data_IF_440010715555
#
_entry.id   IF_440010715555
#
_cell.length_a   1.000
_cell.length_b   1.000
_cell.length_c   1.000
_cell.angle_alpha   90.00
_cell.angle_beta   90.00
_cell.angle_gamma   90.00
#
_symmetry.space_group_name_H-M   'P 1'
#
loop_
_entity.id
_entity.type
_entity.pdbx_description
1 polymer ?
#
# COMPACT_ATOMS: atom_id res chain seq x y z
N UNK A 1 -6.34 -14.24 -6.92
CA UNK A 1 -6.09 -15.10 -8.13
C UNK A 1 -4.90 -14.06 -9.15
N UNK A 2 -3.78 -14.15 -9.01
CA UNK A 2 -2.37 -13.50 -9.89
C UNK A 2 -2.82 -13.55 -11.28
N UNK A 3 -3.20 -12.57 -12.09
CA UNK A 3 -2.79 -12.85 -13.63
C UNK A 3 -1.85 -12.84 -14.56
N UNK A 4 -1.43 -13.74 -15.74
CA UNK A 4 -0.35 -13.02 -16.78
C UNK A 4 -0.97 -12.42 -17.98
N UNK A 5 -0.43 -12.02 -18.80
CA UNK A 5 -0.58 -11.53 -19.81
C UNK A 5 -0.47 -12.33 -20.76
N UNK A 6 -1.25 -12.42 -22.71
CA UNK A 6 -1.14 -12.94 -23.48
C UNK A 6 0.49 -13.12 -23.92
N UNK A 7 0.96 -14.03 -24.27
CA UNK A 7 2.45 -14.37 -24.87
C UNK A 7 2.63 -13.14 -25.59
N UNK A 8 2.23 -12.64 -26.49
CA UNK A 8 2.62 -11.90 -27.35
C UNK A 8 2.47 -10.31 -26.85
N UNK A 9 1.81 -10.08 -25.94
CA UNK A 9 1.47 -9.14 -24.73
C UNK A 9 2.89 -8.56 -24.35
N UNK A 10 3.09 -9.81 -23.34
CA UNK A 10 4.48 -9.75 -23.02
C UNK A 10 5.73 -9.87 -23.12
N UNK A 11 5.94 -10.02 -24.70
CA UNK A 11 7.04 -9.99 -25.13
C UNK A 11 7.05 -8.66 -25.86
N UNK A 12 5.69 -8.04 -25.98
CA UNK A 12 6.12 -6.21 -26.17
C UNK A 12 6.60 -5.61 -25.13
N UNK A 13 5.83 -6.01 -23.96
CA UNK A 13 6.48 -5.37 -22.23
C UNK A 13 7.46 -5.59 -22.28
N UNK A 14 8.07 -6.78 -22.43
CA UNK A 14 10.03 -7.30 -22.03
C UNK A 14 10.51 -6.48 -22.93
N UNK A 15 9.82 -6.07 -24.54
CA UNK A 15 10.97 -5.10 -25.53
C UNK A 15 11.06 -3.35 -25.17
N UNK A 16 9.93 -3.36 -24.48
CA UNK A 16 9.44 -1.98 -24.24
C UNK A 16 10.46 -1.77 -22.91
N UNK A 17 10.39 -2.85 -22.04
CA UNK A 17 11.09 -2.33 -20.91
C UNK A 17 12.95 -2.35 -20.80
N UNK A 18 12.99 -3.36 -22.02
CA UNK A 18 14.47 -3.28 -22.42
C UNK A 18 14.99 -1.86 -22.75
N UNK A 19 14.37 -1.54 -23.94
CA UNK A 19 14.43 -0.75 -24.67
C UNK A 19 14.98 0.86 -23.34
N UNK A 20 14.07 0.72 -22.53
CA UNK A 20 13.44 1.65 -21.31
C UNK A 20 14.96 1.87 -20.47
N UNK A 21 15.36 0.30 -20.19
CA UNK A 21 17.12 0.15 -19.42
C UNK A 21 17.46 0.80 -20.41
N UNK A 22 18.15 0.75 -21.49
CA UNK A 22 18.80 0.91 -22.35
C UNK A 22 19.32 2.49 -22.42
N UNK A 23 18.20 3.12 -22.31
CA UNK A 23 18.10 5.11 -22.94
C UNK A 23 17.76 5.26 -21.15
N UNK A 24 17.92 4.19 -19.69
CA UNK A 24 17.97 5.05 -18.67
C UNK A 24 18.92 6.13 -17.91
N UNK A 25 18.63 7.91 -18.19
CA UNK A 25 19.41 8.69 -17.48
C UNK A 25 18.66 9.05 -16.48
N UNK A 26 19.45 9.11 -15.24
CA UNK A 26 18.60 9.88 -14.08
C UNK A 26 18.84 11.39 -14.41
N UNK A 27 19.50 12.03 -15.02
CA UNK A 27 20.02 13.20 -15.89
C UNK A 27 18.57 13.93 -17.03
N UNK A 28 18.17 12.73 -17.34
CA UNK A 28 16.82 12.72 -18.23
C UNK A 28 15.77 11.47 -18.16
N UNK A 29 15.47 11.26 -17.03
CA UNK A 29 14.66 9.71 -16.91
C UNK A 29 13.14 9.84 -17.09
N UNK A 30 12.72 10.50 -18.34
CA UNK A 30 11.15 10.92 -18.78
C UNK A 30 11.41 9.84 -20.06
N UNK A 31 12.29 9.90 -20.79
CA UNK A 31 12.70 9.14 -21.70
C UNK A 31 12.58 7.43 -21.61
N UNK A 32 13.29 7.23 -20.28
CA UNK A 32 13.25 5.44 -20.31
C UNK A 32 11.69 5.51 -19.28
N UNK A 33 11.27 6.66 -18.84
CA UNK A 33 10.15 6.08 -18.09
C UNK A 33 8.39 6.49 -18.82
N UNK A 34 8.91 7.04 -19.59
CA UNK A 34 7.91 6.83 -20.87
C UNK A 34 8.14 5.54 -21.69
N UNK A 35 8.55 4.65 -21.61
CA UNK A 35 8.68 3.62 -22.29
C UNK A 35 7.84 2.56 -21.53
N UNK A 36 8.60 2.68 -19.99
CA UNK A 36 7.71 2.07 -19.10
C UNK A 36 6.54 2.38 -19.06
N UNK A 37 5.56 3.07 -18.95
CA UNK A 37 4.47 3.83 -19.33
C UNK A 37 3.73 2.83 -20.18
N UNK A 38 4.94 3.03 -21.46
CA UNK A 38 4.01 2.31 -22.14
C UNK A 38 3.75 0.94 -22.55
N UNK A 39 4.84 0.16 -21.56
CA UNK A 39 4.14 -0.96 -20.90
C UNK A 39 3.13 -1.43 -20.32
N UNK A 40 3.25 -0.82 -19.76
CA UNK A 40 2.16 -0.16 -18.43
C UNK A 40 0.82 -0.59 -18.97
N UNK A 41 0.73 0.27 -20.28
CA UNK A 41 -0.67 0.46 -20.73
C UNK A 41 -0.84 -0.06 -21.48
N UNK A 42 -0.05 -1.23 -21.97
CA UNK A 42 -0.29 -2.60 -22.48
C UNK A 42 -1.00 -3.59 -22.11
N UNK A 43 -1.18 -3.71 -20.33
CA UNK A 43 -1.69 -4.56 -19.56
C UNK A 43 -3.00 -4.28 -19.68
N UNK A 44 -3.56 -5.38 -19.58
CA UNK A 44 -5.74 -5.62 -19.25
C UNK A 44 -6.19 -5.13 -17.84
N UNK A 45 -7.53 -4.52 -18.21
CA UNK A 45 -7.88 -4.32 -16.72
C UNK A 45 -8.68 -5.37 -16.28
N UNK A 46 -8.38 -5.04 -14.78
CA UNK A 46 -7.63 -4.16 -14.11
C UNK A 46 -5.96 -4.98 -14.00
N UNK A 47 -5.13 -3.53 -14.33
CA UNK A 47 -4.07 -3.72 -14.54
C UNK A 47 -3.06 -4.66 -12.93
N UNK A 48 -3.71 -3.89 -12.12
CA UNK A 48 -2.51 -3.71 -10.73
C UNK A 48 -2.97 -5.78 -10.20
N UNK A 49 -3.58 -6.49 -11.21
CA UNK A 49 -3.93 -7.55 -10.66
C UNK A 49 -2.75 -8.78 -11.62
N UNK A 50 -2.27 -8.27 -12.42
CA UNK A 50 -1.30 -8.91 -13.24
C UNK A 50 0.49 -8.55 -12.92
N UNK A 51 1.25 -9.91 -13.00
CA UNK A 51 2.54 -10.01 -11.95
C UNK A 51 3.18 -8.75 -12.74
N UNK A 52 3.10 -8.44 -14.15
CA UNK A 52 4.09 -7.52 -15.18
C UNK A 52 3.68 -6.33 -14.58
N UNK A 53 2.51 -5.76 -13.61
CA UNK A 53 2.41 -4.39 -13.54
C UNK A 53 3.35 -4.45 -12.16
N UNK A 54 3.39 -5.29 -11.45
CA UNK A 54 4.05 -4.87 -9.98
C UNK A 54 5.84 -4.36 -10.49
N UNK A 55 6.71 -4.62 -11.10
CA UNK A 55 7.70 -4.67 -11.97
C UNK A 55 7.62 -3.47 -12.89
N UNK A 56 6.57 -3.10 -13.23
CA UNK A 56 6.67 -1.72 -14.20
C UNK A 56 6.58 -0.90 -13.08
N UNK A 57 5.48 -0.89 -12.41
CA UNK A 57 4.84 0.17 -11.40
C UNK A 57 6.28 0.53 -10.35
N UNK A 58 6.55 -0.28 -10.11
CA UNK A 58 8.17 -0.42 -9.53
C UNK A 58 9.20 0.78 -9.72
N UNK A 59 9.69 0.24 -10.96
CA UNK A 59 10.20 1.10 -12.00
C UNK A 59 10.14 2.27 -12.27
N UNK A 60 8.64 2.22 -12.81
CA UNK A 60 8.35 3.81 -13.03
C UNK A 60 7.82 4.65 -11.85
N UNK A 61 7.54 4.11 -10.42
CA UNK A 61 7.31 4.97 -9.14
C UNK A 61 8.97 5.16 -8.43
N UNK A 62 9.56 4.26 -8.68
CA UNK A 62 11.30 4.63 -7.57
C UNK A 62 11.61 5.16 -8.79
N UNK A 63 12.19 5.26 -10.11
CA UNK A 63 12.49 5.91 -11.67
C UNK A 63 12.14 7.46 -10.95
N UNK A 64 11.04 7.77 -11.24
CA UNK A 64 10.47 9.38 -11.16
C UNK A 64 10.96 9.88 -9.30
N UNK A 65 11.01 9.02 -8.46
CA UNK A 65 11.13 9.87 -7.42
C UNK A 65 12.64 9.65 -7.32
N UNK A 66 13.61 8.70 -7.64
CA UNK A 66 15.50 8.47 -7.47
C UNK A 66 15.65 10.06 -8.58
N UNK A 67 15.00 10.64 -9.34
CA UNK A 67 14.72 11.74 -10.33
C UNK A 67 14.43 12.89 -9.69
N UNK A 68 14.10 12.70 -8.37
CA UNK A 68 13.51 13.94 -8.01
C UNK A 68 12.01 14.52 -8.11
N UNK A 69 11.21 14.08 -9.45
CA UNK A 69 10.22 13.99 -9.74
C UNK A 69 9.11 13.38 -8.70
N UNK A 70 9.00 14.18 -7.17
CA UNK A 70 8.14 13.72 -6.37
C UNK A 70 6.58 13.68 -6.63
N UNK A 71 6.25 14.59 -7.22
CA UNK A 71 5.11 14.48 -7.69
C UNK A 71 3.88 13.48 -8.25
N UNK A 72 5.40 13.12 -9.41
CA UNK A 72 5.19 12.29 -10.51
C UNK A 72 5.11 10.93 -9.69
N UNK A 73 6.29 10.42 -9.26
CA UNK A 73 6.21 9.67 -8.72
C UNK A 73 4.75 9.36 -7.64
N UNK A 74 4.13 10.05 -6.38
CA UNK A 74 3.22 10.05 -5.71
C UNK A 74 1.97 9.48 -6.58
N UNK A 75 1.76 10.08 -7.66
CA UNK A 75 0.82 9.85 -8.84
C UNK A 75 0.75 8.18 -9.02
N UNK A 76 1.75 7.26 -9.51
CA UNK A 76 2.46 6.43 -9.59
C UNK A 76 2.03 5.44 -8.33
N UNK A 77 2.10 5.64 -7.22
CA UNK A 77 1.87 5.38 -5.79
C UNK A 77 0.71 4.64 -5.40
N UNK A 78 -0.41 5.11 -5.84
CA UNK A 78 -1.42 4.04 -5.82
C UNK A 78 -1.83 3.08 -6.22
N UNK A 79 -1.35 3.02 -7.37
CA UNK A 79 -1.53 1.61 -8.59
C UNK A 79 0.05 0.70 -7.88
N UNK A 80 1.00 1.06 -7.75
CA UNK A 80 1.91 0.22 -6.73
C UNK A 80 1.39 -0.38 -5.57
N UNK A 81 1.15 0.37 -4.68
CA UNK A 81 0.52 -0.08 -3.20
C UNK A 81 -0.70 -1.32 -3.65
N UNK A 82 -1.60 -1.07 -4.48
CA UNK A 82 -2.55 -1.78 -4.90
C UNK A 82 -1.85 -3.11 -5.94
N UNK A 83 -0.90 -3.01 -6.28
CA UNK A 83 -0.25 -4.37 -7.07
C UNK A 83 0.28 -4.98 -6.22
N UNK A 84 0.81 -4.09 -5.49
CA UNK A 84 2.32 -4.85 -4.38
C UNK A 84 0.90 -5.81 -3.47
N UNK A 85 0.20 -5.24 -2.88
CA UNK A 85 -0.70 -5.61 -1.87
C UNK A 85 -1.73 -7.07 -2.79
N UNK A 86 -2.17 -6.74 -4.00
CA UNK A 86 -2.53 -8.27 -4.53
C UNK A 86 -1.63 -9.46 -4.97
N UNK A 87 -0.98 -8.97 -5.40
CA UNK A 87 0.31 -9.46 -5.38
C UNK A 87 1.41 -10.72 -4.17
N UNK A 88 0.93 -9.94 -2.74
CA UNK A 88 1.23 -10.51 -1.92
C UNK A 88 2.87 -9.80 -1.69
N UNK A 89 3.26 -8.87 -1.93
CA UNK A 89 4.98 -8.83 -2.46
C UNK A 89 5.15 -7.77 -1.07
N UNK A 90 6.57 -7.55 -1.43
CA UNK A 90 7.52 -7.34 0.45
C UNK A 90 7.62 -6.27 0.66
N UNK A 91 6.52 -5.58 0.44
CA UNK A 91 6.80 -3.83 1.53
C UNK A 91 7.41 -3.27 0.79
N UNK A 92 7.73 -2.84 -0.90
CA UNK A 92 8.33 -1.69 -1.46
C UNK A 92 7.85 -0.67 -1.72
N UNK A 93 6.15 -1.24 -2.13
CA UNK A 93 5.81 0.24 -2.05
C UNK A 93 5.10 0.80 -1.00
N UNK A 94 5.40 0.74 0.30
CA UNK A 94 5.10 1.08 1.60
C UNK A 94 6.74 1.69 1.56
N UNK A 95 7.81 0.89 1.27
CA UNK A 95 8.91 1.90 1.29
C UNK A 95 9.18 3.21 0.96
N UNK A 96 8.41 3.25 -0.37
CA UNK A 96 8.23 4.40 -1.18
C UNK A 96 7.36 5.49 -0.90
N UNK A 97 6.43 4.96 -0.22
CA UNK A 97 5.53 6.10 0.23
C UNK A 97 6.07 6.43 1.65
N UNK A 98 7.23 5.83 2.28
CA UNK A 98 7.62 6.82 3.42
C UNK A 98 8.92 7.69 3.38
N UNK A 99 9.23 7.23 1.91
CA UNK A 99 10.60 8.65 1.29
C UNK A 99 9.63 9.25 0.94
N UNK A 100 8.96 9.45 0.22
CA UNK A 100 7.68 10.59 -0.45
C UNK A 100 6.95 10.97 0.66
N UNK A 101 6.47 10.43 1.57
CA UNK A 101 6.25 11.20 2.81
C UNK A 101 7.57 12.01 3.45
N UNK A 102 8.60 11.62 4.02
CA UNK A 102 9.48 12.20 4.32
C UNK A 102 10.36 13.63 3.43
N UNK A 103 10.13 13.03 2.03
CA UNK A 103 10.54 14.82 1.27
C UNK A 103 9.51 15.61 1.49
N UNK A 104 8.16 15.32 1.56
CA UNK A 104 7.18 16.19 2.20
C UNK A 104 6.90 16.42 3.56
N UNK A 105 8.33 16.44 4.36
CA UNK A 105 8.12 16.61 5.87
C UNK A 105 7.26 16.51 6.50
N UNK A 106 6.59 14.91 6.05
CA UNK A 106 5.56 14.54 6.64
C UNK A 106 6.32 13.23 7.69
N UNK A 107 6.96 13.35 8.84
CA UNK A 107 7.33 12.07 9.55
C UNK A 107 6.55 11.36 9.68
N UNK A 108 5.54 11.71 10.33
CA UNK A 108 4.25 10.90 11.25
C UNK A 108 4.33 10.12 10.01
N UNK A 109 3.77 10.21 9.08
CA UNK A 109 3.00 9.19 7.84
C UNK A 109 4.44 8.22 7.40
N UNK A 110 5.35 8.96 7.48
CA UNK A 110 6.60 8.27 6.54
C UNK A 110 7.33 7.01 7.69
N UNK A 111 7.28 7.25 9.07
CA UNK A 111 7.80 6.45 9.66
C UNK A 111 6.41 4.96 9.88
N UNK A 112 5.08 5.47 10.00
CA UNK A 112 4.06 4.67 9.74
C UNK A 112 3.74 3.43 8.16
N UNK A 113 4.44 4.00 7.17
CA UNK A 113 4.92 3.28 5.59
C UNK A 113 5.86 3.10 6.01
N UNK A 114 7.62 2.81 6.75
CA UNK A 114 8.62 2.55 6.97
C UNK A 114 8.10 1.21 7.99
N UNK A 115 7.42 1.40 9.32
CA UNK A 115 6.90 0.20 9.93
C UNK A 115 6.68 -1.13 9.04
N UNK A 116 5.23 -0.98 8.23
CA UNK A 116 4.81 -1.45 7.43
C UNK A 116 5.62 -2.26 6.53
N UNK A 117 6.63 -1.31 5.85
CA UNK A 117 7.43 -1.88 4.53
C UNK A 117 8.47 -3.03 5.57
N UNK A 118 9.04 -2.50 6.73
CA UNK A 118 9.58 -3.29 7.49
C UNK A 118 9.62 -4.92 7.99
N UNK A 119 8.28 -4.55 8.38
CA UNK A 119 7.38 -5.41 9.10
C UNK A 119 7.33 -6.46 7.64
N UNK A 120 6.64 -6.33 6.56
CA UNK A 120 6.26 -7.31 5.31
C UNK A 120 7.75 -7.83 4.41
N UNK A 121 9.21 -6.87 4.85
CA UNK A 121 9.85 -7.27 4.45
C UNK A 121 10.66 -8.42 5.14
N UNK A 122 10.80 -8.80 6.44
CA UNK A 122 11.07 -8.92 7.46
C UNK A 122 12.67 -8.67 7.72
N UNK A 123 12.82 -7.26 8.06
CA UNK A 123 13.74 -6.24 7.54
C UNK A 123 14.51 -5.71 6.57
N UNK A 124 14.20 -6.72 5.78
CA UNK A 124 15.09 -6.81 4.62
C UNK A 124 15.22 -5.78 3.29
N UNK A 125 14.12 -4.64 3.86
CA UNK A 125 13.83 -3.53 3.19
C UNK A 125 14.93 -2.28 3.21
N UNK A 126 15.41 -2.16 4.28
CA UNK A 126 16.60 -1.76 4.42
C UNK A 126 17.95 -1.74 4.05
N UNK A 127 18.21 -3.28 3.53
CA UNK A 127 19.53 -3.62 3.73
C UNK A 127 20.15 -3.70 4.75
N UNK A 128 21.61 -3.27 4.21
CA UNK A 128 22.64 -2.98 4.80
C UNK A 128 22.84 -1.87 5.38
N UNK A 129 21.83 -0.87 5.18
CA UNK A 129 21.67 0.33 5.48
C UNK A 129 22.33 1.49 5.04
N UNK A 130 23.61 0.95 3.84
CA UNK A 130 24.27 2.08 2.86
C UNK A 130 23.46 3.14 2.13
N UNK A 131 22.89 2.39 0.84
CA UNK A 131 22.16 2.77 0.21
C UNK A 131 20.68 3.65 0.29
N UNK A 132 20.47 3.63 1.41
CA UNK A 132 19.34 4.36 2.22
C UNK A 132 19.58 4.77 4.04
N UNK A 133 20.87 5.05 3.67
CA UNK A 133 21.67 5.52 5.09
C UNK A 133 20.56 6.61 5.94
N UNK A 134 19.84 7.33 5.39
CA UNK A 134 19.15 8.62 5.67
C UNK A 134 17.90 8.01 6.11
N UNK A 135 17.11 7.11 5.21
CA UNK A 135 15.74 6.35 5.84
C UNK A 135 15.95 5.74 6.66
N UNK A 136 17.20 4.96 6.50
CA UNK A 136 17.48 3.71 7.75
C UNK A 136 17.92 4.71 9.23
N UNK A 137 18.39 5.71 9.08
CA UNK A 137 19.00 5.96 10.21
C UNK A 137 17.52 6.84 11.20
N UNK A 138 16.70 7.79 10.20
CA UNK A 138 15.07 7.75 10.25
C UNK A 138 14.29 6.77 11.03
N UNK A 139 14.32 6.12 10.27
CA UNK A 139 13.20 4.59 10.67
C UNK A 139 14.15 4.10 12.42
N UNK A 140 15.27 4.16 12.38
CA UNK A 140 15.72 3.00 13.86
C UNK A 140 15.85 4.40 14.75
N UNK A 141 15.59 5.54 14.51
CA UNK A 141 15.50 6.59 15.80
C UNK A 141 14.00 6.35 15.96
N UNK A 142 12.70 6.22 15.10
CA UNK A 142 11.77 6.71 15.45
C UNK A 142 10.71 5.59 15.29
N UNK A 143 11.01 4.46 15.19
CA UNK A 143 10.36 3.12 15.13
C UNK A 143 10.24 2.49 16.58
N UNK A 144 11.06 3.06 17.59
CA UNK A 144 11.58 2.24 18.63
C UNK A 144 10.35 2.47 19.78
N UNK A 145 8.98 3.70 19.83
CA UNK A 145 7.78 3.69 20.41
C UNK A 145 7.26 2.43 19.50
N UNK A 146 7.10 2.05 18.29
CA UNK A 146 6.33 1.28 17.81
C UNK A 146 6.17 -0.53 17.94
N UNK A 147 6.57 -0.62 19.29
CA UNK A 147 6.56 -2.53 19.60
C UNK A 147 5.24 -2.93 18.99
N UNK A 148 5.78 -4.17 18.36
CA UNK A 148 4.68 -4.61 17.83
C UNK A 148 3.72 -5.66 18.95
N UNK A 149 2.85 -6.02 18.93
CA UNK A 149 2.15 -6.49 20.40
C UNK A 149 1.45 -7.85 19.61
N UNK A 150 1.84 -8.79 20.55
CA UNK A 150 1.78 -10.57 19.56
C UNK A 150 0.47 -10.87 20.24
N UNK A 151 0.09 -10.43 21.59
CA UNK A 151 -1.69 -10.77 21.94
C UNK A 151 -2.61 -10.33 21.21
N UNK A 152 -3.55 -10.70 21.24
CA UNK A 152 -4.65 -10.08 20.00
C UNK A 152 -5.41 -9.07 20.55
N UNK A 153 -5.51 -9.32 21.82
CA UNK A 153 -6.22 -8.03 22.83
C UNK A 153 -5.49 -6.56 22.47
N UNK A 154 -3.79 -6.66 23.14
CA UNK A 154 -3.36 -5.59 22.94
C UNK A 154 -3.06 -5.40 21.66
N UNK A 155 -3.04 -6.16 20.75
CA UNK A 155 -2.72 -5.92 19.34
C UNK A 155 -3.82 -5.09 18.33
N UNK A 156 -5.36 -5.38 19.14
CA UNK A 156 -6.17 -4.84 18.73
C UNK A 156 -6.69 -3.51 19.47
N UNK A 157 -6.11 -3.16 20.38
CA UNK A 157 -6.08 -2.08 21.63
C UNK A 157 -4.47 -0.66 20.91
N UNK A 158 -4.37 -1.19 20.16
CA UNK A 158 -3.03 -0.65 19.82
C UNK A 158 -3.36 -0.47 18.84
N UNK A 159 -3.63 -0.99 17.72
CA UNK A 159 -4.48 -1.03 16.42
C UNK A 159 -5.87 0.22 16.27
N UNK A 160 -6.53 -0.12 17.67
CA UNK A 160 -7.64 1.42 17.81
C UNK A 160 -7.07 2.53 18.37
N UNK A 161 -6.18 2.71 19.44
CA UNK A 161 -5.09 3.83 19.56
C UNK A 161 -4.75 4.84 18.68
N UNK A 162 -4.10 3.40 17.37
CA UNK A 162 -3.49 4.05 15.93
C UNK A 162 -4.56 4.64 15.28
N UNK A 163 -5.72 4.12 15.14
CA UNK A 163 -7.27 4.71 14.63
C UNK A 163 -7.16 6.02 15.25
N UNK A 164 -7.32 6.42 16.19
CA UNK A 164 -7.67 7.74 17.21
C UNK A 164 -6.59 8.75 16.50
N UNK A 165 -5.22 8.12 16.79
CA UNK A 165 -4.46 9.07 16.42
C UNK A 165 -3.84 9.51 14.80
N UNK A 166 -4.77 8.80 13.88
CA UNK A 166 -4.95 8.68 12.74
C UNK A 166 -3.83 7.69 11.81
N UNK A 167 -3.35 7.04 12.52
CA UNK A 167 -2.05 6.17 12.55
C UNK A 167 -2.47 4.95 11.46
N UNK A 168 -3.82 5.31 10.47
CA UNK A 168 -4.49 4.28 10.05
C UNK A 168 -3.37 3.16 8.61
N UNK A 169 -2.06 3.76 8.56
CA UNK A 169 -1.51 2.78 8.20
C UNK A 169 -0.81 2.02 9.01
N UNK A 170 -0.50 2.12 9.77
CA UNK A 170 0.17 1.37 10.72
C UNK A 170 -1.13 0.28 11.27
N UNK A 171 -2.05 1.16 12.02
CA UNK A 171 -3.11 0.40 12.47
C UNK A 171 -3.66 -0.63 11.49
N UNK A 172 -3.95 -0.55 10.13
CA UNK A 172 -4.46 -1.26 9.35
C UNK A 172 -3.21 -2.74 9.31
N UNK A 173 -2.16 -2.47 9.31
CA UNK A 173 -0.93 -3.38 9.11
C UNK A 173 -1.63 -4.42 10.67
N UNK A 174 -2.11 -3.51 11.91
CA UNK A 174 -2.04 -4.47 12.64
C UNK A 174 -3.51 -5.47 12.69
N UNK A 175 -4.06 -4.92 12.38
CA UNK A 175 -6.00 -5.64 11.83
C UNK A 175 -5.68 -6.77 11.25
N UNK A 176 -4.74 -6.39 10.15
CA UNK A 176 -4.28 -7.83 9.48
C UNK A 176 -4.00 -8.86 9.95
N UNK A 177 -3.03 -8.70 10.98
CA UNK A 177 -2.30 -9.65 12.06
C UNK A 177 -3.53 -9.63 12.64
N UNK A 178 -4.46 -9.43 13.48
CA UNK A 178 -5.64 -9.81 14.02
C UNK A 178 -6.43 -11.04 13.62
N UNK A 179 -6.42 -10.52 11.94
CA UNK A 179 -7.24 -11.02 11.15
C UNK A 179 -6.58 -12.65 10.90
N UNK A 180 -5.13 -12.58 11.44
CA UNK A 180 -4.46 -14.21 11.27
C UNK A 180 -4.74 -15.20 12.49
N UNK A 181 -5.77 -14.02 13.47
CA UNK A 181 -5.78 -14.70 14.85
C UNK A 181 -7.19 -15.13 15.03
N UNK A 182 -7.78 -14.13 14.86
CA UNK A 182 -9.85 -14.19 14.06
C UNK A 182 -10.24 -13.61 13.18
N UNK A 183 -10.04 -14.68 12.25
CA UNK A 183 -10.63 -14.20 10.73
C UNK A 183 -12.46 -13.78 10.58
N UNK A 184 -12.93 -14.67 11.50
CA UNK A 184 -14.57 -13.80 11.77
C UNK A 184 -14.47 -12.82 12.70
N UNK A 185 -14.02 -11.82 13.15
CA UNK A 185 -14.33 -10.44 13.57
C UNK A 185 -15.13 -9.22 13.07
N UNK A 186 -16.02 -8.96 13.46
CA UNK A 186 -16.54 -7.89 12.66
C UNK A 186 -15.74 -6.30 12.66
N UNK A 187 -15.47 -6.45 14.30
CA UNK A 187 -14.82 -5.37 14.80
C UNK A 187 -13.71 -5.14 13.97
N UNK A 188 -12.78 -6.28 13.21
CA UNK A 188 -11.55 -6.10 12.61
C UNK A 188 -11.61 -5.50 11.49
N UNK A 189 -13.24 -6.21 10.63
CA UNK A 189 -13.41 -5.66 9.73
C UNK A 189 -13.83 -4.42 9.33
N UNK A 190 -14.46 -4.18 10.47
CA UNK A 190 -15.18 -2.52 10.31
C UNK A 190 -13.91 -1.36 10.33
N UNK A 191 -13.21 -1.61 11.32
CA UNK A 191 -11.75 -0.77 11.60
C UNK A 191 -10.55 -0.90 10.37
N UNK A 192 -10.86 -2.36 9.61
CA UNK A 192 -10.17 -1.89 8.38
C UNK A 192 -10.58 -1.39 7.33
N UNK A 193 -12.16 -1.44 7.07
CA UNK A 193 -12.59 -0.75 6.15
C UNK A 193 -12.67 1.11 6.49
N UNK A 194 -12.18 1.22 7.95
CA UNK A 194 -12.34 3.00 7.85
C UNK A 194 -10.87 3.24 7.68
N UNK A 195 -9.77 2.88 7.81
CA UNK A 195 -8.70 3.11 7.81
C UNK A 195 -8.69 2.72 6.40
N UNK A 196 -9.01 1.58 5.31
CA UNK A 196 -8.55 2.08 3.54
C UNK A 196 -9.71 2.72 3.40
N UNK A 197 -10.29 3.62 4.00
CA UNK A 197 -11.78 4.77 3.84
C UNK A 197 -11.04 6.27 3.69
N UNK A 198 -10.04 5.70 4.58
CA UNK A 198 -9.07 7.18 5.66
C UNK A 198 -8.21 7.49 4.43
N UNK A 199 -7.42 6.60 3.67
CA UNK A 199 -6.34 6.12 3.15
C UNK A 199 -6.73 6.38 1.53
N UNK A 200 -8.10 6.55 1.81
CA UNK A 200 -8.47 6.85 0.43
C UNK A 200 -8.63 6.05 -0.60
N UNK A 201 -8.67 4.41 -0.09
CA UNK A 201 -8.76 3.86 -0.95
C UNK A 201 -10.17 2.78 -0.86
N UNK A 202 -11.16 3.33 -1.76
CA UNK A 202 -12.01 2.73 -1.66
C UNK A 202 -13.00 1.46 -1.84
N UNK A 203 -12.71 0.69 -2.62
CA UNK A 203 -12.64 -0.84 -3.16
C UNK A 203 -12.81 -1.39 -1.83
N UNK A 204 -11.48 -1.37 -1.63
CA UNK A 204 -10.57 -1.91 -0.06
C UNK A 204 -12.07 -1.72 1.07
N UNK A 205 -12.37 -0.69 1.07
CA UNK A 205 -13.16 -0.19 2.29
C UNK A 205 -14.17 -0.59 2.01
N UNK A 206 -14.57 -0.77 0.97
CA UNK A 206 -16.19 -1.45 0.66
C UNK A 206 -16.45 -2.63 1.16
N UNK A 207 -15.18 -3.69 0.32
CA UNK A 207 -14.60 -5.29 0.91
C UNK A 207 -15.19 -5.19 2.13
N UNK A 208 -14.24 -4.76 2.82
CA UNK A 208 -14.11 -4.42 4.19
C UNK A 208 -15.34 -4.10 4.97
N UNK A 209 -15.93 -3.28 4.93
CA UNK A 209 -17.26 -2.85 5.41
C UNK A 209 -17.95 -4.01 5.18
N UNK A 210 -18.36 -4.58 4.07
CA UNK A 210 -19.40 -5.38 3.69
C UNK A 210 -18.93 -6.64 4.55
N UNK A 211 -18.30 -7.18 4.73
CA UNK A 211 -17.54 -8.25 5.44
C UNK A 211 -18.23 -8.05 7.44
N UNK A 212 -17.70 -6.39 7.29
CA UNK A 212 -18.46 -6.18 8.96
C UNK A 212 -19.81 -6.24 8.87
N UNK A 213 -20.29 -5.92 8.22
CA UNK A 213 -21.88 -5.72 7.57
C UNK A 213 -22.52 -7.35 7.69
N UNK A 214 -22.16 -7.95 6.93
CA UNK A 214 -22.32 -9.47 6.79
C UNK A 214 -22.06 -10.31 8.28
N UNK A 215 -21.29 -9.65 9.24
CA UNK A 215 -20.83 -10.32 10.35
C UNK A 215 -22.15 -10.27 11.26
N UNK A 216 -22.45 -8.23 11.83
CA UNK A 216 -23.43 -8.02 12.81
C UNK A 216 -24.11 -7.11 12.14
N UNK A 217 -24.68 -7.29 10.83
CA UNK A 217 -25.76 -6.26 10.43
C UNK A 217 -25.16 -4.17 10.53
N UNK A 218 -25.88 -3.59 10.83
CA UNK A 218 -25.70 -2.55 10.87
C UNK A 218 -25.54 -1.95 11.97
N UNK A 219 -25.65 -2.87 13.53
CA UNK A 219 -25.16 -2.14 14.58
C UNK A 219 -23.68 -2.13 14.61
N UNK A 220 -22.96 -2.70 14.07
CA UNK A 220 -21.39 -2.56 13.48
C UNK A 220 -20.93 -0.75 13.61
N UNK A 221 -21.86 -0.65 13.21
CA UNK A 221 -21.81 1.20 12.28
C UNK A 221 -22.51 1.79 13.59
N UNK A 222 -23.20 1.53 14.63
CA UNK A 222 -24.24 2.63 14.93
C UNK A 222 -23.23 3.58 16.23
N UNK A 223 -21.98 2.93 16.44
CA UNK A 223 -21.81 3.66 17.53
C UNK A 223 -20.75 4.99 16.69
N UNK A 224 -20.29 5.04 15.16
CA UNK A 224 -19.63 5.80 14.74
C UNK A 224 -19.81 6.51 13.37
N UNK A 225 -19.29 7.31 13.00
CA UNK A 225 -19.46 8.50 12.56
C UNK A 225 -20.08 8.01 11.12
N UNK A 226 -21.17 8.24 11.05
CA UNK A 226 -22.05 7.79 9.61
C UNK A 226 -21.90 8.15 8.35
N UNK A 227 -20.52 8.69 8.14
CA UNK A 227 -19.87 8.76 7.00
C UNK A 227 -19.51 6.93 6.37
N UNK A 228 -19.44 6.46 7.16
CA UNK A 228 -18.68 4.77 6.71
C UNK A 228 -19.87 3.86 6.13
N UNK A 229 -21.59 3.63 6.74
CA UNK A 229 -22.16 2.98 6.60
C UNK A 229 -23.09 4.21 5.45
N UNK A 230 -22.88 5.21 5.53
CA UNK A 230 -23.16 6.24 4.37
C UNK A 230 -22.56 5.37 3.13
N UNK A 231 -21.01 5.68 2.88
CA UNK A 231 -20.17 5.31 2.36
C UNK A 231 -20.77 3.92 1.41
N UNK A 232 -21.36 3.15 2.68
CA UNK A 232 -20.84 1.70 2.25
C UNK A 232 -22.62 1.40 1.17
N UNK A 233 -23.66 2.49 1.76
CA UNK A 233 -24.70 2.24 1.19
C UNK A 233 -24.81 2.65 -0.14
N UNK A 234 -23.78 3.20 -0.34
CA UNK A 234 -23.64 3.61 -2.15
C UNK A 234 -22.88 2.54 -2.78
N UNK A 235 -22.60 1.57 -2.46
CA UNK A 235 -21.43 0.34 -3.03
C UNK A 235 -22.26 -1.07 -2.97
N UNK A 236 -23.63 -1.44 -1.75
CA UNK A 236 -24.64 -1.99 -2.12
C UNK A 236 -25.65 -1.87 -1.44
N UNK A 237 -26.84 -2.75 -2.17
CA UNK A 237 -28.11 -2.96 -1.78
C UNK A 237 -28.33 -3.41 -0.05
N UNK A 238 -28.14 -2.59 0.71
CA UNK A 238 -28.82 -2.96 2.08
C UNK A 238 -30.28 -2.69 2.52
N UNK A 239 -31.15 -3.83 2.54
CA UNK A 239 -31.97 -4.36 3.04
C UNK A 239 -32.61 -4.07 4.35
#
# INVERSE_FOLDING_TARGET
MILRVEENTKREIDRLTNEAFEIFDLDNPKSGINLLIEAYNKIPSPKTKYSESFDLLKYISIGYFRAGFIDESEKWLSDFLESDFNLMRYGESEYLAGKIALKRNNERLAIQHFIVANQKSGGRIFGDGQEDKEYYDFFRTHAKEYVRPVDFDEMLNVALKEINNQNYSYALSLLYDCLNLQLDNAVIYYNKGLCHFELNEPDHAADSFTRAFMLEGEVIFKEHDSKYIDFLKTKIEIK
#
